data_IF_359683331106
#
_entry.id   IF_359683331106
#
_cell.length_a   1.000
_cell.length_b   1.000
_cell.length_c   1.000
_cell.angle_alpha   90.00
_cell.angle_beta   90.00
_cell.angle_gamma   90.00
#
_symmetry.space_group_name_H-M   'P 1'
#
loop_
_entity.id
_entity.type
_entity.pdbx_description
1 polymer ?
#
# COMPACT_ATOMS: atom_id res chain seq x y z
N UNK A 1 10.86 17.42 -54.22
CA UNK A 1 11.57 16.94 -52.91
C UNK A 1 12.80 16.49 -52.99
N UNK A 2 13.68 16.05 -52.02
CA UNK A 2 15.08 15.42 -52.36
C UNK A 2 14.49 14.58 -51.61
N UNK A 3 15.34 13.35 -52.41
CA UNK A 3 15.52 11.58 -51.82
C UNK A 3 16.91 11.58 -51.61
N UNK A 4 17.13 10.75 -49.96
CA UNK A 4 18.52 10.01 -49.86
C UNK A 4 18.24 9.09 -49.34
N UNK A 5 19.43 8.42 -50.13
CA UNK A 5 19.98 6.94 -50.26
C UNK A 5 19.83 6.61 -48.51
N UNK A 6 19.71 5.47 -47.98
CA UNK A 6 19.57 4.49 -46.61
C UNK A 6 21.21 4.85 -46.26
N UNK A 7 21.90 4.95 -47.21
CA UNK A 7 23.57 5.43 -46.35
C UNK A 7 23.80 6.79 -46.31
N UNK A 8 23.10 7.39 -46.89
CA UNK A 8 23.45 8.96 -46.47
C UNK A 8 22.74 8.85 -45.79
N UNK A 9 21.83 8.84 -45.54
CA UNK A 9 20.87 8.79 -43.86
C UNK A 9 21.31 8.27 -43.04
N UNK A 10 21.66 6.73 -42.83
CA UNK A 10 22.82 6.33 -42.31
C UNK A 10 23.82 6.92 -41.40
N UNK A 11 24.73 7.87 -42.37
CA UNK A 11 25.61 8.64 -41.80
C UNK A 11 25.10 10.11 -41.42
N UNK A 12 23.81 10.13 -41.83
CA UNK A 12 23.47 11.88 -41.41
C UNK A 12 22.90 11.39 -39.57
N UNK A 13 22.15 10.03 -39.30
CA UNK A 13 21.68 10.39 -38.30
C UNK A 13 22.51 9.17 -37.33
N UNK A 14 23.58 8.79 -37.43
CA UNK A 14 24.54 7.98 -37.13
C UNK A 14 24.69 6.65 -36.63
N UNK A 15 23.55 6.15 -37.67
CA UNK A 15 23.55 4.41 -37.38
C UNK A 15 23.51 3.82 -38.37
N UNK A 16 24.18 2.48 -38.02
CA UNK A 16 23.71 1.45 -39.51
C UNK A 16 22.65 1.38 -40.33
N UNK A 17 23.31 1.33 -41.97
CA UNK A 17 22.21 1.33 -42.78
C UNK A 17 21.00 0.19 -42.24
N UNK A 18 21.03 -0.93 -41.74
CA UNK A 18 20.40 -1.90 -40.89
C UNK A 18 19.33 -1.04 -39.95
N UNK A 19 19.67 -0.20 -39.14
CA UNK A 19 18.59 0.19 -38.65
C UNK A 19 17.96 1.77 -39.17
N UNK A 20 18.32 1.72 -40.64
CA UNK A 20 17.76 2.85 -41.47
C UNK A 20 17.12 2.25 -41.93
N UNK A 21 16.99 1.15 -42.48
CA UNK A 21 15.92 -0.18 -43.42
C UNK A 21 15.14 -0.54 -42.65
N UNK A 22 15.09 -0.98 -41.15
CA UNK A 22 14.27 -1.37 -40.15
C UNK A 22 13.28 -0.06 -40.00
N UNK A 23 13.74 1.37 -39.62
CA UNK A 23 12.90 2.57 -39.21
C UNK A 23 12.02 2.58 -40.46
N UNK A 24 12.38 2.43 -41.68
CA UNK A 24 11.55 2.22 -43.14
C UNK A 24 10.64 1.43 -42.98
N UNK A 25 11.07 0.29 -42.99
CA UNK A 25 9.99 -0.84 -42.98
C UNK A 25 9.09 -0.74 -41.72
N UNK A 26 9.27 -0.73 -40.87
CA UNK A 26 8.14 0.14 -39.69
C UNK A 26 7.52 1.52 -39.84
N UNK A 27 7.32 1.60 -40.94
CA UNK A 27 6.66 2.78 -41.14
C UNK A 27 7.30 4.23 -40.11
N UNK A 28 8.24 4.05 -39.37
CA UNK A 28 8.33 4.96 -39.00
C UNK A 28 9.07 6.11 -39.56
N UNK A 29 9.33 6.26 -40.41
CA UNK A 29 10.05 7.86 -41.40
C UNK A 29 9.26 7.66 -41.98
N UNK A 30 8.41 9.22 -41.84
CA UNK A 30 7.35 9.48 -42.57
C UNK A 30 7.61 9.91 -43.90
N UNK A 31 6.91 9.68 -45.16
CA UNK A 31 7.24 9.92 -46.50
C UNK A 31 8.18 9.14 -47.08
N UNK A 32 9.17 7.99 -46.52
CA UNK A 32 10.12 7.12 -47.08
C UNK A 32 9.17 5.80 -47.84
N UNK A 33 9.41 6.06 -49.40
CA UNK A 33 9.06 4.35 -50.01
C UNK A 33 9.86 4.08 -50.38
N UNK A 34 9.63 2.78 -51.15
CA UNK A 34 10.61 1.96 -51.71
C UNK A 34 10.17 1.80 -53.02
N UNK A 35 11.38 1.47 -53.85
CA UNK A 35 11.41 1.81 -55.65
C UNK A 35 12.18 0.28 -55.94
N UNK A 36 11.80 -0.20 -55.88
CA UNK A 36 13.01 -1.68 -56.68
C UNK A 36 13.05 -2.28 -54.93
N UNK A 37 14.93 -2.11 -55.06
CA UNK A 37 15.49 -2.72 -54.01
C UNK A 37 16.38 -1.45 -53.20
N UNK A 38 15.51 -0.16 -53.53
CA UNK A 38 15.99 1.32 -53.13
C UNK A 38 15.04 2.04 -52.49
N UNK A 39 15.26 2.26 -50.94
CA UNK A 39 14.46 3.01 -50.29
C UNK A 39 15.43 4.59 -50.06
N UNK A 40 13.93 5.41 -50.84
CA UNK A 40 14.06 6.82 -51.14
C UNK A 40 13.24 7.24 -49.94
N UNK A 41 14.31 7.98 -48.87
CA UNK A 41 13.87 9.04 -47.63
C UNK A 41 13.82 10.25 -47.60
N UNK A 42 13.02 10.83 -47.83
CA UNK A 42 12.71 12.42 -47.51
C UNK A 42 14.43 13.17 -46.93
N UNK A 43 14.64 14.10 -47.74
CA UNK A 43 16.04 14.54 -46.72
C UNK A 43 15.68 15.47 -45.60
N UNK A 44 14.22 15.35 -45.57
CA UNK A 44 13.98 16.20 -43.80
C UNK A 44 13.62 15.72 -43.24
N UNK A 45 13.71 13.88 -43.53
CA UNK A 45 13.37 12.93 -42.27
C UNK A 45 14.31 13.10 -40.81
N UNK A 46 13.40 13.22 -40.28
CA UNK A 46 13.79 13.04 -38.57
C UNK A 46 14.32 11.49 -38.26
N UNK A 47 15.03 11.44 -37.25
CA UNK A 47 15.69 10.42 -37.14
C UNK A 47 14.45 9.79 -35.98
N UNK A 48 13.65 8.44 -35.98
CA UNK A 48 12.77 7.81 -35.58
C UNK A 48 13.74 7.97 -33.75
N UNK A 49 12.52 8.29 -32.79
CA UNK A 49 13.23 8.02 -31.53
C UNK A 49 13.54 6.31 -31.18
N UNK A 50 14.24 6.23 -30.73
CA UNK A 50 14.59 4.76 -30.54
C UNK A 50 13.58 4.21 -29.08
N UNK A 51 12.79 3.03 -29.58
CA UNK A 51 11.34 2.45 -28.91
C UNK A 51 12.21 1.52 -27.78
N UNK A 52 13.46 1.59 -27.00
CA UNK A 52 13.89 1.42 -26.08
C UNK A 52 14.34 2.25 -25.05
N UNK A 53 13.81 3.34 -25.15
CA UNK A 53 13.48 4.12 -23.74
C UNK A 53 11.89 3.22 -23.68
N UNK A 54 12.15 2.10 -22.69
CA UNK A 54 11.19 1.78 -21.67
C UNK A 54 11.47 3.10 -20.94
N UNK A 55 9.95 4.07 -20.74
CA UNK A 55 9.65 5.03 -20.27
C UNK A 55 10.26 4.03 -18.75
N UNK A 56 11.19 4.08 -18.21
CA UNK A 56 11.46 3.90 -16.95
C UNK A 56 10.49 4.76 -15.81
N UNK A 57 9.40 3.77 -15.79
CA UNK A 57 8.16 4.36 -14.40
C UNK A 57 9.08 4.69 -13.39
N UNK A 58 8.06 5.93 -12.91
CA UNK A 58 8.73 6.24 -12.23
C UNK A 58 8.78 5.25 -10.71
N UNK A 59 10.04 5.11 -10.09
CA UNK A 59 10.31 4.09 -8.57
C UNK A 59 8.88 4.63 -7.86
N UNK A 60 8.43 3.81 -7.07
CA UNK A 60 7.31 3.92 -6.16
C UNK A 60 7.61 3.83 -4.91
N UNK A 61 7.14 4.31 -4.07
CA UNK A 61 6.93 4.11 -2.71
C UNK A 61 6.92 2.04 -2.25
N UNK A 62 6.28 1.88 -3.20
CA UNK A 62 5.90 0.17 -2.74
C UNK A 62 7.29 -0.73 -3.32
N UNK A 63 8.01 0.10 -4.89
CA UNK A 63 9.55 -0.85 -5.22
C UNK A 63 10.55 0.05 -3.79
N UNK A 64 10.63 0.48 -3.99
CA UNK A 64 11.42 1.52 -2.29
C UNK A 64 11.32 0.29 -1.44
N UNK A 65 9.92 -0.12 -0.88
CA UNK A 65 9.74 -0.74 0.51
C UNK A 65 10.03 -2.34 -0.20
N UNK A 66 9.83 -2.58 -0.60
CA UNK A 66 10.43 -3.97 -1.50
C UNK A 66 12.00 -4.76 -1.79
N UNK A 67 12.49 -3.28 -1.92
CA UNK A 67 13.84 -3.04 -2.59
C UNK A 67 14.95 -3.16 -0.76
N UNK A 68 14.14 -2.61 -0.24
CA UNK A 68 15.06 -2.52 1.47
C UNK A 68 13.81 -3.53 2.46
N UNK A 69 12.92 -4.00 1.81
CA UNK A 69 12.88 -5.31 2.45
C UNK A 69 13.55 -6.89 2.55
N UNK A 70 13.85 -7.15 1.53
CA UNK A 70 14.40 -7.64 0.60
C UNK A 70 16.16 -7.69 0.86
N UNK A 71 16.96 -6.59 1.52
CA UNK A 71 17.86 -6.00 1.32
C UNK A 71 17.76 -6.18 3.17
N UNK A 72 16.79 -6.48 3.95
CA UNK A 72 17.13 -6.23 5.18
C UNK A 72 17.87 -4.59 5.49
N UNK A 73 17.08 -3.84 5.13
CA UNK A 73 18.24 -2.34 5.06
C UNK A 73 17.83 -1.88 6.81
N UNK A 74 18.55 -1.66 7.26
CA UNK A 74 18.10 -1.16 8.69
C UNK A 74 18.33 0.20 8.61
N UNK A 75 17.38 1.22 8.79
CA UNK A 75 17.27 2.73 8.98
C UNK A 75 16.43 3.36 8.10
N UNK A 76 16.09 2.61 6.79
CA UNK A 76 15.34 3.32 5.81
C UNK A 76 13.92 3.53 5.78
N UNK A 77 13.14 3.68 5.06
CA UNK A 77 11.59 4.14 5.28
C UNK A 77 10.89 2.63 5.39
N UNK A 78 11.31 1.81 4.69
CA UNK A 78 10.71 0.31 5.70
C UNK A 78 10.63 -0.04 6.56
N UNK A 79 11.90 0.50 7.01
CA UNK A 79 12.27 0.31 8.81
C UNK A 79 11.61 1.00 9.52
N UNK A 80 11.58 2.35 9.31
CA UNK A 80 10.74 3.42 10.21
C UNK A 80 9.59 2.99 9.74
N UNK A 81 8.76 2.70 8.98
CA UNK A 81 7.40 2.39 8.41
C UNK A 81 6.70 1.10 9.24
N UNK A 82 7.64 -0.01 9.72
CA UNK A 82 7.50 -1.23 10.04
C UNK A 82 7.56 -0.76 11.78
N UNK A 83 8.11 0.18 12.61
CA UNK A 83 8.21 0.17 13.64
C UNK A 83 7.31 1.17 13.96
N UNK A 84 7.28 2.39 13.51
CA UNK A 84 6.02 3.50 13.29
C UNK A 84 4.98 3.39 13.28
N UNK A 85 4.65 2.22 12.03
CA UNK A 85 2.94 1.76 11.86
C UNK A 85 2.47 1.10 13.48
N UNK A 86 3.51 -0.05 13.51
CA UNK A 86 3.03 -1.00 14.36
C UNK A 86 2.77 -0.47 16.01
N UNK A 87 3.50 0.15 16.00
CA UNK A 87 3.69 0.91 17.60
C UNK A 87 2.44 1.95 17.69
N UNK A 88 2.00 2.81 17.07
CA UNK A 88 0.72 3.96 16.88
C UNK A 88 -0.23 2.44 16.75
N UNK A 89 -0.61 2.21 15.75
CA UNK A 89 -1.47 1.02 15.78
C UNK A 89 -1.75 -0.19 16.90
N UNK A 90 -0.87 -0.77 17.39
CA UNK A 90 -1.39 -1.21 18.13
C UNK A 90 -1.22 -0.34 20.16
N UNK A 91 -0.88 0.85 19.69
CA UNK A 91 -1.03 1.27 20.89
C UNK A 91 -2.42 2.45 21.02
N UNK A 92 -2.98 2.04 19.84
CA UNK A 92 -4.15 2.69 19.95
C UNK A 92 -5.53 1.84 20.50
N UNK A 93 -4.92 0.61 19.78
CA UNK A 93 -5.68 -0.41 20.78
C UNK A 93 -5.44 -1.09 22.23
N UNK A 94 -4.62 -0.19 22.68
CA UNK A 94 -4.36 -0.25 24.30
C UNK A 94 -3.13 -0.73 24.35
N UNK A 95 -2.21 -1.46 23.82
CA UNK A 95 -0.64 -1.66 23.93
C UNK A 95 0.35 -0.67 25.07
N UNK A 96 0.97 -1.51 25.55
CA UNK A 96 1.81 -0.73 25.99
C UNK A 96 3.08 -1.12 26.33
N UNK A 97 3.62 -1.66 25.17
CA UNK A 97 5.08 -1.24 24.74
C UNK A 97 5.24 -0.14 24.38
N UNK A 98 6.49 0.46 24.80
CA UNK A 98 7.15 1.51 24.28
C UNK A 98 7.62 1.73 22.37
N UNK A 99 7.92 3.05 22.33
CA UNK A 99 8.23 2.60 21.17
C UNK A 99 9.85 2.32 20.97
N UNK A 100 10.69 2.40 21.72
CA UNK A 100 11.72 1.57 21.92
C UNK A 100 11.59 0.40 21.98
N UNK A 101 11.01 -0.58 23.08
CA UNK A 101 10.91 -1.95 23.11
C UNK A 101 9.77 -2.81 21.91
N UNK A 102 9.14 -1.83 20.80
CA UNK A 102 8.60 -1.75 19.48
C UNK A 102 9.71 -2.05 18.81
N UNK A 103 10.96 -1.19 18.44
CA UNK A 103 12.15 -0.92 18.26
C UNK A 103 13.15 -2.25 17.87
N UNK A 104 13.39 -2.63 19.60
CA UNK A 104 13.81 -4.13 19.96
C UNK A 104 13.55 -5.45 19.01
N UNK A 105 11.95 -5.50 19.81
CA UNK A 105 11.39 -6.68 19.23
C UNK A 105 11.36 -6.57 17.38
N UNK A 106 11.37 -5.67 16.78
CA UNK A 106 11.95 -5.87 15.46
C UNK A 106 12.76 -6.27 14.98
N UNK A 107 14.19 -5.13 15.71
CA UNK A 107 15.38 -5.02 15.08
C UNK A 107 16.77 -6.69 15.39
N UNK A 108 16.13 -6.71 16.80
CA UNK A 108 16.80 -7.86 17.53
C UNK A 108 15.87 -9.08 18.44
N UNK A 109 15.09 -9.35 18.29
CA UNK A 109 14.18 -9.77 18.83
C UNK A 109 13.93 -9.67 20.36
N UNK A 110 14.53 -8.72 20.89
CA UNK A 110 14.52 -8.59 22.12
C UNK A 110 13.05 -7.97 23.08
N UNK A 111 13.47 -7.83 24.33
CA UNK A 111 12.57 -7.16 25.03
C UNK A 111 13.38 -6.78 25.67
N UNK A 112 13.39 -4.98 26.25
CA UNK A 112 14.09 -4.33 27.49
C UNK A 112 13.85 -4.71 28.67
N UNK A 113 14.88 -5.14 29.00
CA UNK A 113 14.53 -5.38 30.77
C UNK A 113 13.74 -4.48 31.91
N UNK A 114 12.63 -3.72 31.91
CA UNK A 114 12.05 -2.99 32.69
C UNK A 114 11.86 -3.36 33.81
N UNK A 115 11.13 -2.73 34.51
CA UNK A 115 10.30 -2.63 35.89
C UNK A 115 8.98 -3.16 35.83
N UNK A 116 8.44 -3.04 34.74
CA UNK A 116 7.19 -3.27 34.87
C UNK A 116 6.61 -4.60 34.00
N UNK A 117 5.66 -5.15 34.85
CA UNK A 117 5.10 -6.40 33.73
C UNK A 117 4.29 -6.26 32.49
N UNK A 118 5.09 -7.02 31.48
CA UNK A 118 5.11 -7.02 30.06
C UNK A 118 3.80 -7.31 29.56
N UNK A 119 2.72 -7.62 28.46
CA UNK A 119 1.62 -7.98 28.61
C UNK A 119 2.40 -9.17 27.42
N UNK A 120 2.14 -10.78 27.63
CA UNK A 120 2.70 -11.61 26.32
C UNK A 120 2.18 -11.18 25.04
N UNK A 121 0.68 -11.09 25.44
CA UNK A 121 0.12 -10.83 24.34
C UNK A 121 0.14 -9.24 22.82
N UNK A 122 0.63 -8.50 23.79
CA UNK A 122 1.27 -6.99 23.73
C UNK A 122 2.98 -7.42 22.39
N UNK A 123 3.06 -8.40 22.89
CA UNK A 123 4.78 -9.51 22.28
C UNK A 123 4.31 -9.66 20.80
N UNK A 124 3.55 -10.29 20.98
CA UNK A 124 2.84 -11.87 20.29
C UNK A 124 2.11 -10.58 18.95
N UNK A 125 1.39 -9.69 19.30
CA UNK A 125 0.77 -9.10 18.08
C UNK A 125 1.41 -7.72 17.29
N UNK A 126 2.87 -7.71 18.02
CA UNK A 126 3.70 -6.95 18.01
C UNK A 126 4.29 -7.01 16.82
N UNK A 127 5.21 -8.65 16.94
CA UNK A 127 5.63 -9.51 16.13
C UNK A 127 4.68 -9.93 14.75
N UNK A 128 3.73 -10.20 15.44
CA UNK A 128 2.24 -10.19 13.75
C UNK A 128 1.92 -9.17 12.94
N UNK A 129 2.09 -8.25 13.75
CA UNK A 129 2.26 -6.78 13.14
C UNK A 129 2.74 -6.81 12.00
N UNK A 130 4.02 -6.65 12.39
CA UNK A 130 5.44 -6.69 11.15
C UNK A 130 5.19 -7.91 10.42
N UNK A 131 4.65 -8.56 10.51
CA UNK A 131 4.46 -9.92 9.38
C UNK A 131 3.65 -9.30 8.55
N UNK A 132 2.26 -9.14 9.45
CA UNK A 132 1.02 -8.25 8.45
C UNK A 132 1.58 -7.21 7.36
N UNK A 133 2.53 -6.06 8.08
CA UNK A 133 3.47 -5.11 6.82
C UNK A 133 4.00 -5.98 5.58
N UNK A 134 4.67 -7.04 6.17
CA UNK A 134 5.55 -7.75 5.04
C UNK A 134 4.32 -8.36 4.15
N UNK A 135 3.61 -9.10 4.35
CA UNK A 135 2.41 -9.82 3.41
C UNK A 135 1.62 -8.32 2.52
N UNK A 136 1.74 -7.31 3.33
CA UNK A 136 0.90 -6.11 2.48
C UNK A 136 2.17 -5.52 1.49
N UNK A 137 3.25 -5.39 1.79
CA UNK A 137 4.00 -4.96 0.69
C UNK A 137 4.48 -6.47 -0.72
N UNK A 138 4.10 -7.24 0.14
CA UNK A 138 4.19 -8.38 -1.12
C UNK A 138 2.84 -8.64 -2.05
N UNK A 139 1.84 -8.31 -1.69
CA UNK A 139 0.67 -8.53 -1.96
C UNK A 139 -0.05 -6.67 -2.45
N UNK A 140 0.47 -5.97 -2.29
CA UNK A 140 0.05 -4.41 -2.52
C UNK A 140 -1.06 -4.38 -3.92
N UNK A 141 -0.24 -4.41 -4.66
CA UNK A 141 -0.80 -4.60 -6.35
C UNK A 141 -1.78 -5.42 -6.20
N UNK A 142 -2.62 -6.48 -6.02
CA UNK A 142 -3.43 -7.47 -5.95
C UNK A 142 -4.64 -6.88 -5.27
N UNK A 143 -6.08 -6.81 -5.88
CA UNK A 143 -7.06 -6.47 -5.56
C UNK A 143 -7.20 -6.95 -4.08
N UNK A 144 -7.98 -6.41 -3.28
CA UNK A 144 -8.58 -6.43 -2.02
C UNK A 144 -9.72 -7.41 -1.98
N UNK A 145 -9.08 -8.90 -1.06
CA UNK A 145 -10.14 -9.59 -1.71
C UNK A 145 -10.56 -10.27 -0.01
N UNK A 146 -11.92 -10.79 0.30
CA UNK A 146 -12.28 -11.36 1.94
C UNK A 146 -11.45 -12.11 2.46
N UNK A 147 -10.57 -13.15 1.25
CA UNK A 147 -9.63 -14.08 1.35
C UNK A 147 -8.49 -13.44 2.21
N UNK A 148 -7.75 -12.18 1.85
CA UNK A 148 -6.55 -11.32 1.85
C UNK A 148 -7.00 -10.63 3.75
N UNK A 149 -8.05 -9.87 3.64
CA UNK A 149 -8.25 -9.65 4.71
C UNK A 149 -8.66 -10.77 6.00
N UNK A 150 -9.01 -11.48 5.54
CA UNK A 150 -9.31 -12.92 6.92
C UNK A 150 -7.75 -13.53 7.09
N UNK A 151 -6.98 -13.56 6.06
CA UNK A 151 -5.36 -13.50 6.12
C UNK A 151 -4.55 -12.70 7.14
N UNK A 152 -4.79 -11.87 7.25
CA UNK A 152 -4.32 -10.42 7.74
C UNK A 152 -5.08 -10.59 9.22
N UNK A 153 -5.99 -10.86 9.50
CA UNK A 153 -7.07 -11.06 10.53
C UNK A 153 -5.92 -12.17 12.02
N UNK A 154 -6.06 -13.72 10.47
CA UNK A 154 -5.29 -14.30 11.06
C UNK A 154 -3.94 -14.58 11.53
N UNK A 155 -3.13 -13.79 10.62
CA UNK A 155 -1.92 -13.47 10.98
C UNK A 155 -1.28 -12.74 12.40
N UNK A 156 -2.31 -11.73 12.04
CA UNK A 156 -2.40 -10.74 13.76
C UNK A 156 -2.72 -11.25 14.89
N UNK A 157 -3.68 -12.63 15.30
CA UNK A 157 -4.28 -12.77 16.31
C UNK A 157 -3.63 -14.09 16.32
N UNK A 158 -2.71 -15.15 15.40
CA UNK A 158 -2.22 -15.98 15.54
C UNK A 158 -1.33 -15.90 16.91
N UNK A 159 -1.31 -16.58 18.09
CA UNK A 159 -0.77 -17.69 18.76
C UNK A 159 -0.81 -16.68 20.51
N UNK A 160 -2.35 -15.72 19.78
CA UNK A 160 -2.09 -15.03 20.90
C UNK A 160 -2.91 -15.62 22.29
N UNK A 161 -3.66 -15.26 23.51
CA UNK A 161 -4.60 -15.53 24.25
C UNK A 161 -6.02 -16.06 23.53
N UNK A 162 -6.22 -15.14 22.87
CA UNK A 162 -7.71 -15.46 22.01
C UNK A 162 -7.69 -16.39 21.26
N UNK A 163 -6.49 -16.70 20.78
CA UNK A 163 -6.34 -18.05 19.74
C UNK A 163 -6.58 -19.22 20.23
N UNK A 164 -6.49 -19.23 21.81
CA UNK A 164 -6.59 -20.40 22.96
C UNK A 164 -7.76 -20.45 22.95
N UNK A 165 -9.13 -19.98 22.25
CA UNK A 165 -10.10 -20.00 23.19
C UNK A 165 -11.27 -20.70 21.93
N UNK A 166 -11.88 -21.72 22.19
CA UNK A 166 -12.74 -22.51 21.18
C UNK A 166 -13.59 -21.56 20.54
N UNK A 167 -14.28 -20.47 21.14
CA UNK A 167 -15.21 -19.30 20.72
C UNK A 167 -14.71 -18.24 19.60
N UNK A 168 -13.45 -17.91 19.55
CA UNK A 168 -13.04 -16.78 19.41
C UNK A 168 -12.43 -17.68 17.32
N UNK A 169 -12.94 -16.85 16.58
CA UNK A 169 -12.49 -16.88 15.20
C UNK A 169 -11.33 -16.45 14.69
N UNK A 170 -10.28 -17.13 14.98
CA UNK A 170 -8.99 -16.28 14.36
C UNK A 170 -8.77 -16.82 12.95
N UNK A 171 -9.31 -15.75 12.13
CA UNK A 171 -8.69 -15.70 10.29
C UNK A 171 -10.16 -15.90 9.98
N UNK A 172 -12.01 -15.65 10.62
CA UNK A 172 -12.90 -15.74 10.52
C UNK A 172 -13.60 -15.19 11.23
N UNK A 173 -14.74 -14.60 10.55
CA UNK A 173 -15.80 -13.78 11.15
C UNK A 173 -16.08 -13.98 11.98
N UNK A 174 -16.69 -13.00 13.33
CA UNK A 174 -17.11 -13.07 14.35
C UNK A 174 -18.10 -14.21 14.78
N UNK A 175 -18.47 -15.24 15.93
CA UNK A 175 -19.19 -15.99 16.47
C UNK A 175 -20.17 -15.60 17.33
N UNK A 176 -19.77 -14.34 18.11
CA UNK A 176 -20.93 -13.76 18.66
C UNK A 176 -21.05 -12.32 18.53
N UNK A 177 -21.93 -11.53 18.98
CA UNK A 177 -22.16 -10.05 19.09
C UNK A 177 -20.92 -9.30 19.38
N UNK A 178 -20.60 -8.12 18.86
CA UNK A 178 -20.00 -6.98 19.44
C UNK A 178 -20.01 -5.24 19.06
N UNK A 179 -19.45 -4.72 20.20
CA UNK A 179 -19.41 -3.43 19.97
C UNK A 179 -18.30 -2.92 19.66
N UNK A 180 -18.61 -1.85 19.47
CA UNK A 180 -17.34 -0.80 19.19
C UNK A 180 -17.56 0.28 19.58
N UNK A 181 -17.02 1.23 20.72
CA UNK A 181 -16.97 2.62 21.08
C UNK A 181 -18.50 2.83 21.80
N UNK A 182 -19.48 2.19 22.18
CA UNK A 182 -20.88 1.70 22.82
C UNK A 182 -21.88 1.43 21.94
N UNK A 183 -21.65 1.58 20.35
CA UNK A 183 -22.48 0.95 19.30
C UNK A 183 -22.45 0.00 18.76
N UNK A 184 -23.45 -0.71 18.65
CA UNK A 184 -23.83 -1.98 18.10
C UNK A 184 -23.49 -1.92 16.47
N UNK A 185 -22.64 -3.56 16.33
CA UNK A 185 -21.90 -3.46 14.85
C UNK A 185 -23.03 -4.70 14.10
N UNK A 186 -22.62 -5.18 12.53
CA UNK A 186 -23.13 -6.13 12.55
C UNK A 186 -23.60 -6.98 12.85
N UNK A 187 -24.90 -7.53 12.49
CA UNK A 187 -25.36 -8.69 13.41
C UNK A 187 -24.24 -10.18 12.85
N UNK A 188 -24.59 -10.90 13.53
CA UNK A 188 -23.59 -12.47 13.18
C UNK A 188 -24.09 -12.94 11.59
N UNK A 189 -24.75 -12.55 11.49
CA UNK A 189 -25.51 -13.73 10.01
C UNK A 189 -25.28 -12.69 8.78
N UNK A 190 -25.00 -11.11 9.17
CA UNK A 190 -24.59 -10.08 8.44
C UNK A 190 -23.95 -9.68 7.89
N UNK A 191 -23.02 -10.32 9.12
CA UNK A 191 -21.16 -9.85 8.36
C UNK A 191 -20.67 -10.17 7.29
N UNK A 192 -20.88 -11.43 6.68
CA UNK A 192 -20.64 -12.12 5.91
C UNK A 192 -21.27 -10.99 4.48
N UNK A 193 -22.50 -11.47 4.67
CA UNK A 193 -23.06 -10.26 3.27
C UNK A 193 -22.57 -8.87 3.26
N UNK A 194 -22.64 -7.83 4.15
CA UNK A 194 -21.90 -6.70 4.64
C UNK A 194 -20.61 -6.57 3.88
N UNK A 195 -19.86 -7.34 3.99
CA UNK A 195 -18.20 -7.90 3.71
C UNK A 195 -18.08 -7.72 2.31
N UNK A 196 -19.16 -8.83 1.52
CA UNK A 196 -19.16 -9.23 0.62
C UNK A 196 -20.08 -7.54 -0.32
N UNK A 197 -20.96 -7.19 0.02
CA UNK A 197 -21.17 -6.20 -0.56
C UNK A 197 -20.42 -5.13 -0.39
N UNK A 198 -19.52 -4.69 0.30
CA UNK A 198 -18.23 -3.53 0.62
C UNK A 198 -17.45 -3.54 -0.40
N UNK A 199 -16.93 -4.85 -0.50
CA UNK A 199 -15.79 -5.60 -1.42
C UNK A 199 -16.45 -5.21 -2.95
N UNK A 200 -17.41 -5.87 -3.04
CA UNK A 200 -18.25 -5.38 -4.31
C UNK A 200 -17.86 -3.81 -5.05
N UNK A 201 -18.92 -2.84 -3.90
CA UNK A 201 -18.83 -1.39 -4.14
C UNK A 201 -17.02 -0.77 -4.51
N UNK A 202 -16.46 -1.58 -3.54
CA UNK A 202 -15.33 -1.21 -3.52
C UNK A 202 -14.38 -1.28 -5.01
N UNK A 203 -14.15 -2.68 -4.82
CA UNK A 203 -13.43 -3.13 -6.31
C UNK A 203 -14.28 -2.68 -7.69
N UNK A 204 -15.48 -2.43 -7.76
CA UNK A 204 -16.22 -1.73 -8.88
C UNK A 204 -15.39 -0.56 -9.89
N UNK A 205 -14.66 0.13 -8.44
CA UNK A 205 -14.11 1.64 -9.39
C UNK A 205 -12.84 1.13 -9.65
N UNK A 206 -11.72 1.29 -10.32
CA UNK A 206 -10.68 1.08 -11.19
C UNK A 206 -9.95 1.56 -10.51
N UNK A 207 -9.94 2.88 -10.22
CA UNK A 207 -9.12 3.97 -9.57
C UNK A 207 -9.70 4.11 -8.06
N UNK A 208 -8.66 4.24 -7.36
CA UNK A 208 -9.27 4.68 -5.49
C UNK A 208 -8.75 6.24 -5.56
N UNK A 209 -9.61 7.07 -4.52
CA UNK A 209 -8.96 8.19 -4.14
C UNK A 209 -8.83 8.07 -2.70
N UNK A 210 -8.28 9.09 -1.84
CA UNK A 210 -7.85 8.82 -0.52
C UNK A 210 -9.84 8.84 0.10
N UNK A 211 -10.57 9.37 -0.21
CA UNK A 211 -11.80 9.53 -0.03
C UNK A 211 -12.08 8.25 -0.09
N UNK A 212 -12.27 7.63 -0.63
CA UNK A 212 -12.58 6.31 -1.15
C UNK A 212 -11.98 5.19 -0.39
N UNK A 213 -10.98 5.08 0.14
CA UNK A 213 -10.06 4.71 1.43
C UNK A 213 -10.53 4.50 2.79
N UNK A 214 -10.92 6.01 2.70
CA UNK A 214 -11.31 6.33 4.10
C UNK A 214 -12.87 6.23 4.12
N UNK A 215 -13.88 5.81 3.31
CA UNK A 215 -14.90 5.46 3.40
C UNK A 215 -15.07 3.82 3.45
N UNK A 216 -14.33 3.07 2.58
CA UNK A 216 -13.51 2.07 2.88
C UNK A 216 -13.44 1.65 4.57
N UNK A 217 -12.73 2.08 5.10
CA UNK A 217 -11.79 1.99 6.62
C UNK A 217 -14.00 1.97 7.42
N UNK A 218 -14.01 3.40 7.34
CA UNK A 218 -15.30 3.86 8.33
C UNK A 218 -16.14 2.20 7.91
N UNK A 219 -16.78 2.10 6.86
CA UNK A 219 -17.25 0.82 6.71
C UNK A 219 -16.97 -0.06 7.14
N UNK A 220 -16.12 -0.51 6.86
CA UNK A 220 -15.54 -1.78 7.70
C UNK A 220 -15.27 -1.30 9.25
N UNK A 221 -15.17 -0.97 10.07
CA UNK A 221 -14.96 -0.31 11.23
C UNK A 221 -16.82 -0.97 11.60
N UNK A 222 -17.46 0.20 11.17
CA UNK A 222 -18.57 -0.32 11.15
C UNK A 222 -19.68 -1.22 11.41
N UNK A 223 -19.18 -2.13 10.05
CA UNK A 223 -19.53 -3.59 10.21
C UNK A 223 -18.82 -4.14 11.13
N UNK A 224 -17.49 -4.17 11.71
CA UNK A 224 -16.81 -4.77 12.44
C UNK A 224 -17.14 -6.24 12.26
N UNK A 225 -16.59 -6.89 11.13
CA UNK A 225 -16.56 -8.72 11.06
C UNK A 225 -15.98 -9.53 12.19
N UNK A 226 -14.43 -8.60 12.80
CA UNK A 226 -13.92 -10.12 13.41
C UNK A 226 -14.13 -9.71 14.35
N UNK A 227 -13.84 -11.04 15.91
CA UNK A 227 -14.30 -10.91 17.12
C UNK A 227 -13.08 -9.86 18.01
N UNK A 228 -12.35 -9.42 17.46
CA UNK A 228 -11.40 -8.17 18.10
C UNK A 228 -10.19 -8.27 16.75
N UNK A 229 -9.61 -7.24 16.87
CA UNK A 229 -8.53 -6.78 15.56
C UNK A 229 -8.55 -5.91 14.28
N UNK A 230 -10.33 -5.68 14.70
CA UNK A 230 -10.79 -4.66 13.31
C UNK A 230 -10.01 -3.54 13.36
N UNK A 231 -9.82 -2.71 14.11
CA UNK A 231 -8.95 -1.72 14.05
C UNK A 231 -7.61 -1.83 13.00
N UNK A 232 -6.72 -2.57 13.36
CA UNK A 232 -5.74 -3.35 13.19
C UNK A 232 -5.32 -3.46 12.18
N UNK A 233 -6.59 -4.32 11.32
CA UNK A 233 -6.79 -4.69 10.56
C UNK A 233 -7.31 -3.77 9.60
N UNK A 234 -8.10 -2.90 9.84
CA UNK A 234 -8.54 -1.60 9.14
C UNK A 234 -7.42 -0.90 8.43
N UNK A 235 -6.65 -0.54 9.86
CA UNK A 235 -5.55 0.72 9.56
C UNK A 235 -4.31 -0.59 8.58
N UNK A 236 -4.22 -1.29 8.44
CA UNK A 236 -3.68 -2.27 7.80
C UNK A 236 -3.93 -1.90 6.36
N UNK A 237 -5.20 -2.30 6.06
CA UNK A 237 -5.78 -2.27 4.36
C UNK A 237 -5.67 -0.67 4.28
N UNK A 238 -5.95 0.35 5.05
CA UNK A 238 -5.38 1.60 4.05
C UNK A 238 -3.98 2.07 3.50
N UNK A 239 -3.05 1.58 4.59
CA UNK A 239 -1.77 1.50 4.22
C UNK A 239 -1.55 0.59 3.27
N UNK A 240 -2.34 -0.73 2.72
CA UNK A 240 -1.79 -1.19 1.66
C UNK A 240 -2.38 -0.75 0.46
N UNK A 241 -3.92 -0.16 0.60
CA UNK A 241 -4.68 0.56 -0.34
C UNK A 241 -3.55 1.45 -1.02
N UNK A 242 -3.47 2.32 -0.21
CA UNK A 242 -2.32 3.56 -0.63
C UNK A 242 -1.11 3.34 -0.75
N UNK A 243 -0.16 1.84 -1.21
CA UNK A 243 0.61 1.98 -1.75
C UNK A 243 0.30 0.99 -3.73
N UNK A 244 -1.06 0.20 -3.56
CA UNK A 244 -1.96 0.08 -4.43
C UNK A 244 -1.82 1.44 -5.48
N UNK A 245 -2.48 2.22 -5.15
CA UNK A 245 -2.77 3.61 -5.69
C UNK A 245 -2.08 4.59 -5.66
N UNK A 246 -1.16 4.70 -5.44
CA UNK A 246 0.31 5.19 -5.25
C UNK A 246 -0.26 6.67 -4.65
N UNK A 247 -0.97 6.83 -3.77
CA UNK A 247 -1.44 7.66 -2.41
C UNK A 247 -0.24 7.40 -1.53
N UNK A 248 0.02 8.43 -1.08
CA UNK A 248 1.00 8.93 0.46
C UNK A 248 0.37 8.08 1.42
N UNK A 249 1.13 7.13 2.02
CA UNK A 249 0.51 6.54 2.97
C UNK A 249 0.37 7.14 4.24
N UNK A 250 -0.42 7.04 5.58
CA UNK A 250 -0.50 7.87 6.78
C UNK A 250 -0.28 6.72 7.95
N UNK A 251 0.10 7.07 9.12
CA UNK A 251 0.36 6.87 10.51
C UNK A 251 -0.81 7.33 11.05
N UNK A 252 -2.02 6.93 12.02
CA UNK A 252 -2.22 7.56 12.67
C UNK A 252 -1.72 7.56 14.24
N UNK A 253 -1.05 8.98 14.19
CA UNK A 253 -0.58 8.40 15.98
C UNK A 253 -1.15 8.86 17.07
N UNK A 254 -1.15 8.01 18.58
CA UNK A 254 -1.27 8.57 19.15
C UNK A 254 -2.05 9.91 19.61
N UNK A 255 -1.59 10.99 19.72
CA UNK A 255 -2.23 12.36 19.21
C UNK A 255 -3.17 12.73 18.91
N UNK A 256 -3.33 12.06 17.68
CA UNK A 256 -4.15 11.68 16.61
C UNK A 256 -5.75 10.98 16.92
N UNK A 257 -5.58 9.95 18.14
CA UNK A 257 -5.88 8.90 18.31
C UNK A 257 -7.82 9.57 18.68
N UNK A 258 -7.74 10.86 19.47
CA UNK A 258 -9.47 11.33 19.93
C UNK A 258 -9.86 11.82 18.57
N UNK A 259 -9.07 12.32 18.19
CA UNK A 259 -9.67 12.91 16.25
C UNK A 259 -10.20 12.20 15.22
N UNK A 260 -9.13 11.10 15.46
CA UNK A 260 -9.29 9.97 14.70
C UNK A 260 -10.99 8.64 14.79
N UNK A 261 -10.78 9.49 16.64
CA UNK A 261 -12.35 8.36 17.28
C UNK A 261 -13.44 9.27 16.31
N UNK A 262 -13.55 10.50 16.75
CA UNK A 262 -14.73 11.68 16.37
C UNK A 262 -14.98 11.40 15.11
N UNK A 263 -13.79 11.42 13.62
CA UNK A 263 -13.81 11.54 12.36
C UNK A 263 -14.59 10.10 11.92
N UNK A 264 -14.48 8.61 12.72
CA UNK A 264 -14.96 7.74 12.55
C UNK A 264 -16.73 7.91 12.95
N UNK A 265 -16.99 8.43 13.94
CA UNK A 265 -18.01 8.36 14.40
C UNK A 265 -18.98 9.62 13.20
N UNK A 266 -18.74 10.71 13.34
CA UNK A 266 -19.00 11.79 12.35
C UNK A 266 -19.15 11.67 10.76
N UNK A 267 -18.42 10.42 10.48
CA UNK A 267 -18.30 10.56 8.90
C UNK A 267 -19.41 10.57 8.07
N UNK A 268 -20.66 10.30 8.36
CA UNK A 268 -21.87 10.88 7.76
C UNK A 268 -22.56 11.97 7.74
N UNK A 269 -22.13 12.81 8.94
CA UNK A 269 -22.42 13.93 8.92
C UNK A 269 -21.42 15.31 8.77
N UNK A 270 -19.84 15.14 8.67
CA UNK A 270 -19.02 15.76 8.99
C UNK A 270 -17.78 14.38 8.27
N UNK A 271 -17.69 14.67 6.96
CA UNK A 271 -16.39 13.86 6.80
C UNK A 271 -15.21 14.59 6.91
N UNK A 272 -15.07 15.46 6.66
CA UNK A 272 -13.59 16.54 7.36
C UNK A 272 -12.95 16.19 8.22
N UNK A 273 -13.66 15.81 9.68
CA UNK A 273 -12.94 15.24 10.76
C UNK A 273 -12.37 14.02 10.35
N UNK A 274 -12.60 13.35 9.93
CA UNK A 274 -11.76 12.09 9.77
C UNK A 274 -10.58 12.27 8.31
N UNK A 275 -10.92 13.21 7.21
CA UNK A 275 -10.10 13.48 6.64
C UNK A 275 -9.43 14.25 6.25
N UNK A 276 -9.11 15.26 7.39
CA UNK A 276 -8.09 16.24 7.82
C UNK A 276 -7.11 15.50 8.62
N UNK A 277 -7.71 14.42 9.67
CA UNK A 277 -6.81 14.02 10.80
C UNK A 277 -6.39 13.11 10.20
N UNK A 278 -6.39 12.21 8.68
CA UNK A 278 -5.88 11.67 8.10
C UNK A 278 -4.42 12.23 7.14
N UNK A 279 -5.09 13.14 6.42
CA UNK A 279 -4.08 14.28 6.01
C UNK A 279 -3.05 14.99 7.08
N UNK A 280 -3.28 15.07 8.02
CA UNK A 280 -2.31 15.56 8.95
C UNK A 280 -0.76 14.60 9.50
N UNK A 281 -2.15 13.46 9.20
CA UNK A 281 -1.28 11.94 9.79
C UNK A 281 -0.36 11.65 8.22
N UNK A 282 -0.90 12.13 6.79
CA UNK A 282 -0.19 12.22 5.31
C UNK A 282 0.87 13.08 5.79
N UNK A 283 0.69 14.07 6.13
CA UNK A 283 1.86 15.19 6.21
C UNK A 283 3.14 14.62 7.09
N UNK A 284 3.21 14.15 7.77
CA UNK A 284 3.94 13.45 8.68
C UNK A 284 4.73 12.27 8.00
N UNK A 285 3.70 11.92 7.38
CA UNK A 285 4.43 10.64 6.33
C UNK A 285 5.44 11.44 5.28
N UNK A 286 4.87 12.36 4.98
CA UNK A 286 5.42 12.97 3.77
C UNK A 286 6.44 13.60 4.07
N UNK A 287 7.17 14.13 5.35
CA UNK A 287 8.26 14.29 5.69
C UNK A 287 9.09 13.14 6.12
N UNK A 288 8.76 12.13 6.19
CA UNK A 288 9.95 11.13 6.13
C UNK A 288 10.06 10.63 4.82
N UNK A 289 9.10 10.64 3.82
CA UNK A 289 9.77 10.56 2.35
C UNK A 289 10.65 11.76 2.10
N UNK A 290 10.71 13.24 2.67
CA UNK A 290 11.11 14.16 2.15
C UNK A 290 12.69 13.87 2.76
N UNK A 291 12.82 13.35 4.31
CA UNK A 291 13.85 13.06 5.10
C UNK A 291 15.07 11.94 4.11
N UNK A 292 13.98 10.78 3.26
CA UNK A 292 14.53 9.71 2.86
C UNK A 292 15.19 10.24 1.27
N UNK A 293 14.63 11.17 1.26
CA UNK A 293 14.58 12.10 -0.47
C UNK A 293 13.50 10.96 -1.71
N UNK A 294 12.61 10.45 -0.99
CA UNK A 294 11.58 9.33 -1.86
C UNK A 294 10.52 10.99 -2.47
N UNK A 295 10.81 10.62 -4.08
CA UNK A 295 9.44 11.14 -4.62
C UNK A 295 7.64 10.57 -4.15
N UNK A 296 6.57 11.77 -4.32
CA UNK A 296 5.56 11.32 -4.40
C UNK A 296 4.64 12.07 -4.68
#
# INVERSE_FOLDING_TARGET
>A
MRYLSVTEIAKKWDVSERSVRNYCAQGRVNGAFLTGKTWNIPENAKKPERTNKRKEEPITLLDILKEQKASKYSGGIYHKTQIDLTYNSNHIEGSRLTHDQTRYIFETNTIGIEKEVLNVDDVIETANHFRCIDMIIDHAKAALTEKFIKELHLVLKNGTSDSRKDWFAVGDYKKLPNEVGGMDTALLEEAADKMKALLTEYNAKEEKTFEDILDFHVKFERIHPFQDGNGRVGRLIMFKECLKYNIVPFIIEDNLKMFYYRGLKEWDNEKGYLTDTCLTAQDKYKAYLDYFRIGY
#
